data_IF_093154997542
#
_entry.id   IF_093154997542
#
_cell.length_a   1.000
_cell.length_b   1.000
_cell.length_c   1.000
_cell.angle_alpha   90.00
_cell.angle_beta   90.00
_cell.angle_gamma   90.00
#
_symmetry.space_group_name_H-M   'P 1'
#
loop_
_entity.id
_entity.type
_entity.pdbx_description
1 polymer ?
#
# COMPACT_ATOMS: atom_id res chain seq x y z
N UNK A 1 15.69 1.84 2.59
CA UNK A 1 14.30 2.46 3.24
C UNK A 1 13.54 0.78 3.14
N UNK A 2 12.70 0.08 3.93
CA UNK A 2 12.09 -0.88 4.33
C UNK A 2 10.49 -0.47 3.52
N UNK A 3 10.31 -1.09 2.16
CA UNK A 3 8.79 -1.12 1.79
C UNK A 3 8.04 -2.28 2.36
N UNK A 4 7.24 -1.31 3.47
CA UNK A 4 6.18 -1.60 4.41
C UNK A 4 4.75 -1.90 3.16
N UNK A 5 4.08 -3.16 3.78
CA UNK A 5 3.06 -3.69 2.77
C UNK A 5 1.87 -2.22 3.25
N UNK A 6 1.43 -2.38 2.22
CA UNK A 6 0.16 -1.26 2.08
C UNK A 6 0.24 0.02 1.67
N UNK A 7 2.05 0.47 1.24
CA UNK A 7 1.53 1.66 0.51
C UNK A 7 2.05 2.13 -0.45
N UNK A 8 1.66 3.05 -1.67
CA UNK A 8 1.51 3.15 -2.53
C UNK A 8 3.18 2.88 -3.51
N UNK A 9 2.95 2.40 -4.60
CA UNK A 9 4.52 2.78 -5.48
C UNK A 9 5.21 4.17 -4.89
N UNK A 10 6.79 3.79 -4.49
CA UNK A 10 7.42 5.61 -4.40
C UNK A 10 7.30 6.44 -3.07
N UNK A 11 6.32 5.36 -2.36
CA UNK A 11 6.16 5.76 -0.68
C UNK A 11 6.69 4.43 0.34
N UNK A 12 7.31 4.92 1.25
CA UNK A 12 8.44 4.54 2.10
C UNK A 12 8.95 4.75 3.71
N UNK A 13 8.93 3.80 4.41
CA UNK A 13 9.30 4.14 5.71
C UNK A 13 11.13 4.16 6.04
N UNK A 14 11.15 5.81 6.38
CA UNK A 14 12.91 5.85 6.70
C UNK A 14 12.89 5.09 7.99
N UNK A 15 14.10 5.20 8.14
CA UNK A 15 15.02 4.42 9.04
C UNK A 15 14.63 5.27 10.63
N UNK A 16 14.28 6.54 10.57
CA UNK A 16 13.55 7.22 11.55
C UNK A 16 13.03 7.63 11.80
N UNK A 17 11.78 6.04 10.91
CA UNK A 17 10.46 5.87 11.15
C UNK A 17 9.55 7.03 11.02
N UNK A 18 9.98 7.89 9.67
CA UNK A 18 9.24 8.84 9.08
C UNK A 18 8.52 8.77 7.97
N UNK A 19 7.55 8.82 7.24
CA UNK A 19 7.07 8.39 5.90
C UNK A 19 7.76 9.67 4.56
N UNK A 20 8.39 9.01 3.65
CA UNK A 20 8.97 9.65 2.31
C UNK A 20 8.77 9.04 1.39
N UNK A 21 9.59 10.00 0.24
CA UNK A 21 9.42 9.16 -1.14
C UNK A 21 10.84 8.65 -1.57
N UNK A 22 10.55 7.87 -1.94
CA UNK A 22 11.85 7.11 -3.17
C UNK A 22 11.28 6.80 -4.60
N UNK A 23 12.01 7.50 -5.13
CA UNK A 23 11.59 7.58 -6.55
C UNK A 23 12.91 7.42 -7.43
N UNK A 24 12.82 6.19 -8.37
CA UNK A 24 13.95 6.68 -9.99
C UNK A 24 13.66 7.58 -10.75
N UNK A 25 14.53 8.52 -10.87
CA UNK A 25 14.57 9.50 -12.28
C UNK A 25 14.18 8.85 -13.07
N UNK A 26 13.45 9.10 -14.44
CA UNK A 26 13.08 8.67 -15.66
C UNK A 26 14.58 9.02 -16.50
N UNK A 27 15.04 7.96 -17.40
CA UNK A 27 16.30 7.63 -18.09
C UNK A 27 16.10 8.65 -19.18
N UNK A 28 14.85 9.68 -19.74
CA UNK A 28 14.67 10.42 -20.56
C UNK A 28 15.29 11.78 -19.66
N UNK A 29 15.21 12.07 -18.87
CA UNK A 29 15.52 13.34 -17.86
C UNK A 29 16.84 13.40 -17.76
N UNK A 30 17.74 12.65 -18.08
CA UNK A 30 19.07 12.27 -17.31
C UNK A 30 20.18 13.59 -17.67
N UNK A 31 19.77 14.04 -18.75
CA UNK A 31 20.38 14.81 -19.47
C UNK A 31 20.14 16.44 -19.32
N UNK A 32 18.95 16.47 -18.66
CA UNK A 32 18.67 18.01 -18.77
C UNK A 32 19.49 18.69 -17.48
N UNK A 33 19.92 20.09 -17.44
CA UNK A 33 21.04 20.67 -16.73
C UNK A 33 20.25 20.70 -15.08
N UNK A 34 19.12 20.40 -14.79
CA UNK A 34 18.92 20.41 -13.39
C UNK A 34 18.87 18.93 -13.21
N UNK A 35 19.26 17.82 -13.79
CA UNK A 35 19.35 16.71 -13.03
C UNK A 35 20.49 15.92 -13.41
N UNK A 36 21.60 16.73 -14.32
CA UNK A 36 22.82 15.88 -14.60
C UNK A 36 23.56 16.10 -13.56
N UNK A 37 24.58 15.07 -13.28
CA UNK A 37 25.43 14.75 -11.64
C UNK A 37 24.34 14.96 -10.88
N UNK A 38 23.15 14.75 -10.76
CA UNK A 38 22.17 14.62 -9.56
C UNK A 38 22.14 13.08 -9.35
N UNK A 39 21.78 12.87 -8.03
CA UNK A 39 21.39 11.24 -7.56
C UNK A 39 20.46 10.37 -9.14
N UNK A 40 20.53 8.99 -9.47
CA UNK A 40 19.44 8.91 -10.19
C UNK A 40 18.48 8.02 -9.16
N UNK A 41 17.90 8.65 -8.15
CA UNK A 41 17.27 8.26 -7.15
C UNK A 41 17.15 9.55 -5.90
N UNK A 42 15.72 9.52 -5.93
CA UNK A 42 14.89 10.80 -5.21
C UNK A 42 15.02 10.52 -3.81
N UNK A 43 15.30 10.77 -2.73
CA UNK A 43 15.21 10.49 -1.75
C UNK A 43 14.52 11.76 -0.65
N UNK A 44 12.78 11.59 -0.13
CA UNK A 44 12.53 13.38 0.58
C UNK A 44 11.78 12.75 1.33
N UNK A 45 11.98 13.18 2.61
CA UNK A 45 11.26 12.78 3.70
C UNK A 45 9.96 13.95 4.60
N UNK A 46 9.07 13.31 3.99
CA UNK A 46 7.91 14.34 4.57
C UNK A 46 7.66 14.93 5.96
N UNK A 47 8.93 14.90 6.76
CA UNK A 47 9.01 15.27 8.47
C UNK A 47 8.13 14.77 9.38
N UNK A 48 7.21 14.18 9.08
CA UNK A 48 6.25 13.79 9.85
C UNK A 48 6.70 12.21 10.08
N UNK A 49 5.86 11.33 12.07
CA UNK A 49 6.32 9.91 11.79
C UNK A 49 4.11 9.68 11.83
N UNK A 50 3.44 10.88 12.04
CA UNK A 50 1.59 10.18 11.74
C UNK A 50 1.56 9.50 10.09
N UNK A 51 1.12 8.75 9.80
CA UNK A 51 1.06 7.88 9.00
C UNK A 51 0.20 8.17 8.25
N UNK A 52 -1.10 8.82 8.17
CA UNK A 52 -1.73 9.61 7.39
C UNK A 52 -1.62 10.60 6.75
N UNK A 53 -0.90 11.47 7.81
CA UNK A 53 -0.45 12.92 7.11
C UNK A 53 0.76 12.61 6.51
N UNK A 54 1.46 11.72 6.91
CA UNK A 54 2.73 11.66 5.88
C UNK A 54 2.57 10.73 4.60
N UNK A 55 1.53 9.92 4.51
CA UNK A 55 0.87 9.17 2.88
C UNK A 55 0.32 10.54 2.87
N UNK A 56 -0.41 11.83 3.05
CA UNK A 56 -0.52 12.67 2.21
C UNK A 56 -0.09 13.48 1.74
N UNK A 57 0.83 14.00 2.08
CA UNK A 57 2.51 14.84 1.87
C UNK A 57 3.17 14.01 0.99
N UNK A 58 3.52 12.64 1.25
CA UNK A 58 4.35 11.74 -0.11
C UNK A 58 3.50 11.77 -1.18
N UNK A 59 2.10 11.75 -0.81
CA UNK A 59 1.74 11.65 -2.41
C UNK A 59 1.54 13.00 -3.30
N UNK A 60 1.52 14.36 -2.71
CA UNK A 60 1.80 15.36 -2.62
C UNK A 60 3.37 15.14 -3.79
N UNK A 61 3.83 15.05 -3.07
CA UNK A 61 5.72 15.18 -3.23
C UNK A 61 5.82 14.70 -4.58
N UNK A 62 5.01 13.20 -4.64
CA UNK A 62 5.43 12.29 -5.88
C UNK A 62 4.54 13.06 -7.23
N UNK A 63 3.61 13.87 -6.76
CA UNK A 63 2.94 14.71 -8.01
C UNK A 63 3.98 15.51 -8.55
N UNK A 64 4.81 16.68 -7.79
CA UNK A 64 5.16 17.47 -7.82
C UNK A 64 6.82 16.87 -8.60
N UNK A 65 7.22 15.72 -8.64
CA UNK A 65 8.17 15.21 -8.72
C UNK A 65 7.92 15.36 -10.51
N UNK A 66 6.63 14.29 -10.74
CA UNK A 66 6.48 14.12 -12.11
C UNK A 66 6.17 14.88 -13.05
N UNK A 67 5.83 16.40 -12.15
CA UNK A 67 5.51 17.73 -13.12
C UNK A 67 6.82 18.37 -13.23
N UNK A 68 8.04 18.11 -12.53
CA UNK A 68 9.05 18.68 -12.81
C UNK A 68 9.80 17.82 -13.51
N UNK A 69 9.67 16.27 -13.80
CA UNK A 69 10.06 15.35 -14.74
C UNK A 69 9.78 15.60 -16.01
N UNK A 70 8.34 15.76 -16.19
CA UNK A 70 7.24 16.90 -17.44
C UNK A 70 7.86 18.07 -17.96
N UNK A 71 8.06 19.31 -17.43
CA UNK A 71 8.94 20.10 -17.65
C UNK A 71 9.98 19.68 -17.96
N UNK A 72 11.37 19.19 -17.74
CA UNK A 72 12.33 18.66 -17.87
C UNK A 72 12.37 18.29 -19.52
N UNK A 73 11.59 17.48 -19.96
CA UNK A 73 10.71 16.71 -21.22
C UNK A 73 10.56 17.83 -21.97
N UNK A 74 9.84 18.58 -21.63
CA UNK A 74 9.33 19.78 -22.51
C UNK A 74 10.80 20.52 -23.11
N UNK A 75 10.95 20.93 -22.06
CA UNK A 75 12.97 21.65 -22.17
C UNK A 75 13.85 20.82 -23.21
N UNK A 76 13.95 19.66 -22.89
CA UNK A 76 14.57 19.11 -23.86
C UNK A 76 14.29 18.39 -24.86
N UNK A 77 13.47 18.57 -25.30
CA UNK A 77 12.59 18.46 -26.68
C UNK A 77 12.76 19.53 -27.34
N UNK A 78 13.31 20.83 -26.94
CA UNK A 78 13.70 22.17 -27.56
C UNK A 78 14.57 22.72 -28.84
N UNK A 79 14.93 21.01 -28.97
CA UNK A 79 16.24 21.06 -30.32
C UNK A 79 14.93 20.64 -31.45
N UNK A 80 14.68 21.04 -32.41
CA UNK A 80 13.79 20.86 -33.19
C UNK A 80 14.19 19.61 -33.42
N UNK A 81 13.70 18.50 -33.77
CA UNK A 81 13.90 17.30 -34.48
C UNK A 81 13.05 17.70 -35.94
N UNK A 82 14.23 17.46 -36.56
CA UNK A 82 13.26 17.68 -38.02
C UNK A 82 12.11 16.01 -38.25
N UNK A 83 10.98 16.96 -38.80
CA UNK A 83 9.94 15.75 -38.86
C UNK A 83 10.17 14.47 -39.98
N UNK A 84 11.45 15.02 -40.84
CA UNK A 84 11.68 14.05 -41.44
C UNK A 84 12.67 12.65 -40.75
N UNK A 85 13.01 12.94 -40.07
CA UNK A 85 13.22 11.79 -38.72
C UNK A 85 12.58 11.35 -37.83
N UNK A 86 11.22 11.33 -38.24
CA UNK A 86 9.99 10.29 -37.59
C UNK A 86 9.57 9.35 -38.32
N UNK A 87 10.02 8.41 -37.56
CA UNK A 87 9.50 7.10 -38.44
C UNK A 87 8.16 6.91 -38.35
N UNK A 88 7.11 5.95 -39.18
CA UNK A 88 5.73 6.08 -39.33
C UNK A 88 4.80 6.18 -38.34
N UNK A 89 4.96 5.33 -37.18
CA UNK A 89 4.65 5.32 -35.34
C UNK A 89 5.16 6.36 -34.82
N UNK A 90 6.08 7.40 -35.01
CA UNK A 90 6.13 8.62 -34.94
C UNK A 90 5.09 9.64 -35.02
N UNK A 91 4.88 9.44 -36.30
CA UNK A 91 3.89 10.52 -37.62
C UNK A 91 2.61 9.99 -37.09
N UNK A 92 1.91 8.72 -36.88
CA UNK A 92 0.84 8.85 -36.40
C UNK A 92 0.33 8.69 -35.30
N UNK A 93 1.50 8.68 -33.97
CA UNK A 93 1.58 9.17 -33.14
C UNK A 93 0.90 10.51 -32.63
N UNK A 94 1.91 11.29 -33.31
CA UNK A 94 1.56 12.86 -33.68
C UNK A 94 0.54 13.14 -33.79
N UNK A 95 -0.01 12.17 -34.85
CA UNK A 95 -1.76 12.71 -35.40
C UNK A 95 -2.46 12.62 -34.72
N UNK A 96 -2.37 11.42 -33.24
CA UNK A 96 -2.79 10.80 -32.40
C UNK A 96 -3.11 12.06 -31.11
N UNK A 97 -1.74 12.63 -30.84
CA UNK A 97 -1.34 13.74 -30.03
C UNK A 97 -2.19 15.25 -30.25
N UNK A 98 -2.15 15.16 -31.69
CA UNK A 98 -2.66 16.61 -32.39
C UNK A 98 -4.51 16.36 -32.13
N UNK A 99 -4.85 15.27 -32.40
CA UNK A 99 -6.59 14.47 -32.12
C UNK A 99 -6.61 15.09 -30.32
N UNK A 100 -5.72 14.35 -29.89
CA UNK A 100 -5.69 14.77 -28.39
C UNK A 100 -5.47 16.54 -27.94
N UNK A 101 -5.15 17.07 -28.59
CA UNK A 101 -4.60 18.69 -28.30
C UNK A 101 -6.21 19.10 -28.91
N UNK A 102 -6.92 18.72 -30.00
CA UNK A 102 -7.85 19.09 -30.44
C UNK A 102 -9.43 18.98 -30.03
N UNK A 103 -9.35 17.33 -29.29
CA UNK A 103 -10.06 17.27 -27.99
C UNK A 103 -10.27 17.55 -26.69
N UNK A 104 -9.72 17.64 -26.08
CA UNK A 104 -9.66 18.62 -24.79
C UNK A 104 -10.15 19.87 -25.15
N UNK A 105 -11.30 20.31 -24.76
CA UNK A 105 -12.27 20.95 -25.04
C UNK A 105 -11.47 22.50 -25.26
N UNK A 106 -11.88 22.65 -26.37
CA UNK A 106 -11.61 23.95 -26.81
C UNK A 106 -12.07 25.22 -26.05
N UNK A 107 -11.24 25.71 -25.17
CA UNK A 107 -11.33 26.69 -24.41
C UNK A 107 -11.02 27.93 -25.47
N UNK A 108 -11.39 29.01 -25.35
CA UNK A 108 -11.35 29.59 -26.40
C UNK A 108 -10.62 30.86 -25.61
N UNK A 109 -10.93 30.93 -23.76
CA UNK A 109 -10.27 31.34 -22.82
C UNK A 109 -8.59 31.19 -22.63
N UNK A 110 -8.31 29.89 -22.82
CA UNK A 110 -6.97 29.26 -22.60
C UNK A 110 -6.25 29.86 -24.06
N UNK A 111 -6.89 29.64 -25.10
CA UNK A 111 -6.32 30.53 -26.63
C UNK A 111 -5.78 31.79 -26.29
N UNK A 112 -6.93 32.39 -25.50
CA UNK A 112 -6.43 34.02 -25.57
C UNK A 112 -5.06 34.55 -24.58
N UNK A 113 -5.27 33.15 -23.81
CA UNK A 113 -3.86 33.42 -22.77
C UNK A 113 -2.93 33.38 -23.59
N UNK A 114 -2.41 32.93 -24.26
CA UNK A 114 -0.84 32.90 -25.58
C UNK A 114 -1.21 33.68 -26.25
N UNK A 115 -2.06 34.80 -26.27
CA UNK A 115 -1.56 35.89 -27.54
C UNK A 115 -1.47 35.66 -29.11
N UNK A 116 -1.77 34.44 -29.22
CA UNK A 116 -2.29 34.62 -30.67
C UNK A 116 -3.14 33.71 -31.21
N UNK A 117 -4.14 34.69 -32.22
CA UNK A 117 -4.88 34.03 -32.48
C UNK A 117 -4.95 32.39 -33.67
N UNK A 118 -5.86 31.19 -33.13
CA UNK A 118 -5.89 29.96 -33.95
C UNK A 118 -5.62 30.36 -35.55
N UNK A 119 -5.16 30.08 -35.91
CA UNK A 119 -5.66 29.72 -37.73
C UNK A 119 -6.59 29.14 -38.34
N UNK A 120 -7.33 29.61 -38.72
CA UNK A 120 -8.84 28.74 -39.47
C UNK A 120 -8.60 27.82 -40.24
N UNK A 121 -7.33 27.49 -40.90
CA UNK A 121 -7.40 26.86 -41.72
C UNK A 121 -6.28 25.45 -41.38
N UNK A 122 -6.96 24.17 -41.58
CA UNK A 122 -6.53 22.98 -40.87
C UNK A 122 -4.98 23.00 -41.31
N UNK A 123 -4.27 23.20 -42.24
CA UNK A 123 -2.83 23.68 -42.83
C UNK A 123 -1.91 23.90 -41.90
N UNK A 124 -2.78 25.48 -41.77
CA UNK A 124 -2.09 26.38 -40.79
C UNK A 124 -2.37 26.05 -39.48
N UNK A 125 -3.01 25.03 -38.75
CA UNK A 125 -3.61 24.49 -37.32
C UNK A 125 -2.40 23.47 -37.51
N UNK A 126 -1.83 22.40 -38.42
CA UNK A 126 -1.25 21.46 -38.10
C UNK A 126 0.23 22.44 -38.18
N UNK A 127 1.05 23.04 -39.33
CA UNK A 127 1.77 24.26 -39.12
C UNK A 127 1.69 24.79 -37.68
N UNK A 128 0.91 25.52 -36.86
CA UNK A 128 0.61 25.67 -35.46
C UNK A 128 1.21 24.75 -34.60
N UNK A 129 0.40 23.28 -34.31
CA UNK A 129 0.46 22.95 -33.24
C UNK A 129 2.12 22.05 -33.54
N UNK A 130 2.25 21.88 -34.74
CA UNK A 130 4.01 21.48 -35.10
C UNK A 130 4.74 22.45 -34.34
N UNK A 131 4.26 23.82 -34.45
CA UNK A 131 5.75 24.89 -33.81
C UNK A 131 5.57 24.49 -32.16
N UNK A 132 3.91 24.75 -32.06
CA UNK A 132 3.98 24.34 -30.14
C UNK A 132 4.87 23.24 -29.64
N UNK A 133 5.03 22.06 -30.73
CA UNK A 133 5.72 21.38 -29.96
C UNK A 133 7.09 21.17 -30.60
N UNK A 134 7.81 22.59 -30.74
CA UNK A 134 8.71 22.38 -31.24
C UNK A 134 9.25 21.77 -32.38
N UNK A 135 8.38 21.19 -33.40
CA UNK A 135 8.51 20.84 -34.77
C UNK A 135 8.80 21.37 -36.11
N UNK A 136 9.28 20.86 -37.30
CA UNK A 136 9.28 21.73 -38.25
C UNK A 136 9.14 20.77 -39.20
N UNK A 137 7.61 21.02 -39.47
CA UNK A 137 6.84 19.85 -40.72
C UNK A 137 7.87 20.58 -42.02
N UNK A 138 8.59 19.24 -42.75
CA UNK A 138 8.54 19.80 -44.21
C UNK A 138 7.59 20.60 -44.58
N UNK A 139 7.81 21.58 -45.55
CA UNK A 139 6.88 22.49 -46.36
C UNK A 139 6.00 21.42 -47.05
N UNK A 140 6.58 20.54 -47.98
CA UNK A 140 5.27 19.09 -48.68
C UNK A 140 4.84 18.41 -47.83
N UNK A 141 4.77 18.41 -46.43
CA UNK A 141 4.17 17.55 -45.63
C UNK A 141 2.86 18.04 -44.91
N UNK A 142 2.65 19.51 -45.06
CA UNK A 142 1.65 20.66 -44.23
C UNK A 142 0.35 20.26 -45.14
N UNK A 143 0.14 20.22 -46.43
CA UNK A 143 -0.95 19.55 -47.24
C UNK A 143 -1.42 19.00 -46.92
N UNK A 144 -0.58 17.12 -46.88
CA UNK A 144 -1.30 16.04 -46.39
C UNK A 144 -1.55 15.87 -45.10
N UNK A 145 -1.13 16.50 -44.05
CA UNK A 145 -1.71 16.49 -42.82
C UNK A 145 -2.78 17.49 -42.79
N UNK A 146 -3.05 18.46 -43.06
CA UNK A 146 -3.92 19.52 -43.29
C UNK A 146 -5.51 18.82 -43.52
N UNK A 147 -5.02 18.16 -44.98
CA UNK A 147 -6.12 17.48 -45.53
C UNK A 147 -6.81 16.02 -44.18
N UNK A 148 -5.91 15.54 -43.73
CA UNK A 148 -6.00 14.34 -42.64
C UNK A 148 -6.63 15.23 -41.68
N UNK A 149 -6.37 16.21 -41.00
CA UNK A 149 -7.01 16.67 -40.19
C UNK A 149 -8.06 17.48 -40.44
N UNK A 150 -8.38 17.89 -41.29
CA UNK A 150 -10.00 18.41 -41.84
C UNK A 150 -10.66 16.93 -42.09
N UNK A 151 -10.33 16.15 -42.78
CA UNK A 151 -11.75 14.62 -43.17
C UNK A 151 -11.91 14.05 -41.36
N UNK A 152 -10.71 14.41 -40.46
CA UNK A 152 -11.12 13.78 -38.93
C UNK A 152 -11.77 14.54 -38.52
N UNK A 153 -11.95 15.78 -38.54
CA UNK A 153 -12.89 17.08 -37.97
C UNK A 153 -14.32 17.26 -38.75
N UNK A 154 -14.31 16.53 -39.91
CA UNK A 154 -15.55 16.18 -40.59
C UNK A 154 -16.24 14.74 -39.95
N UNK A 155 -15.59 13.54 -39.60
CA UNK A 155 -16.06 12.08 -38.91
C UNK A 155 -17.02 13.21 -37.40
N UNK A 156 -18.48 12.74 -37.53
CA UNK A 156 -19.05 13.20 -36.12
C UNK A 156 -18.63 12.50 -35.04
N UNK A 157 -17.88 13.32 -34.23
CA UNK A 157 -17.16 12.73 -32.80
C UNK A 157 -18.27 12.10 -32.00
N UNK A 158 -18.56 11.34 -31.87
CA UNK A 158 -18.87 10.27 -30.85
C UNK A 158 -19.21 11.05 -29.74
N UNK A 159 -19.84 11.94 -29.21
CA UNK A 159 -20.45 12.42 -27.79
C UNK A 159 -20.00 11.11 -26.98
N UNK A 160 -18.53 11.51 -26.22
CA UNK A 160 -18.37 10.97 -25.18
C UNK A 160 -19.38 12.16 -23.51
N UNK A 161 -20.29 10.87 -23.16
CA UNK A 161 -20.93 11.32 -22.55
C UNK A 161 -20.32 11.49 -21.21
N UNK A 162 -19.60 12.68 -21.23
CA UNK A 162 -18.29 13.75 -19.75
C UNK A 162 -19.66 12.84 -18.55
N UNK A 163 -20.94 13.41 -18.48
CA UNK A 163 -21.94 13.39 -17.36
C UNK A 163 -21.69 12.09 -16.89
N UNK A 164 -22.02 11.20 -17.60
CA UNK A 164 -22.01 9.59 -17.36
C UNK A 164 -20.63 9.02 -16.93
N UNK A 165 -19.24 10.07 -17.47
CA UNK A 165 -18.17 9.21 -16.64
C UNK A 165 -17.78 9.66 -15.73
N UNK A 166 -18.49 10.67 -15.30
CA UNK A 166 -18.55 11.33 -13.60
C UNK A 166 -18.99 10.88 -13.09
N UNK A 167 -20.31 10.77 -13.13
CA UNK A 167 -21.14 9.86 -12.25
C UNK A 167 -20.80 8.45 -12.17
N UNK A 168 -19.67 7.51 -13.06
CA UNK A 168 -19.42 6.13 -12.67
C UNK A 168 -18.21 6.58 -12.10
N UNK A 169 -17.52 7.29 -12.36
CA UNK A 169 -15.98 8.04 -11.12
C UNK A 169 -16.38 7.90 -9.87
N UNK A 170 -17.73 9.37 -9.66
CA UNK A 170 -17.78 9.24 -8.49
C UNK A 170 -18.44 8.32 -8.16
N UNK A 171 -19.52 7.34 -8.32
CA UNK A 171 -20.25 6.12 -8.08
C UNK A 171 -18.52 5.43 -7.44
N UNK A 172 -17.51 5.05 -8.11
CA UNK A 172 -16.59 4.31 -7.85
C UNK A 172 -15.44 4.50 -6.75
N UNK A 173 -15.88 6.14 -6.75
CA UNK A 173 -14.84 7.07 -5.81
C UNK A 173 -15.10 7.26 -4.45
N UNK A 174 -16.26 6.78 -4.55
CA UNK A 174 -17.60 6.98 -3.14
C UNK A 174 -17.50 5.82 -2.84
N UNK A 175 -17.35 5.19 -1.75
CA UNK A 175 -17.65 3.89 -1.17
C UNK A 175 -19.28 3.49 -1.04
N UNK A 176 -19.75 2.98 -1.82
CA UNK A 176 -20.80 3.06 -1.38
C UNK A 176 -21.10 2.11 -0.41
N UNK A 177 -22.70 2.39 0.19
CA UNK A 177 -22.93 2.03 1.58
C UNK A 177 -22.81 0.08 0.91
N UNK A 178 -21.75 -0.82 0.96
CA UNK A 178 -21.84 -1.71 0.77
C UNK A 178 -22.44 -2.44 2.20
N UNK A 179 -23.97 -3.24 1.69
CA UNK A 179 -24.95 -3.48 2.76
C UNK A 179 -23.40 -4.61 3.67
N UNK A 180 -23.23 -4.56 4.43
CA UNK A 180 -21.84 -5.23 5.10
C UNK A 180 -22.51 -6.36 5.68
N UNK A 181 -22.52 -7.41 5.17
CA UNK A 181 -23.40 -8.88 5.36
C UNK A 181 -23.16 -9.11 6.89
N UNK A 182 -24.55 -8.89 7.46
CA UNK A 182 -24.20 -8.81 8.94
C UNK A 182 -23.69 -10.20 9.75
N UNK A 183 -23.48 -10.45 9.91
CA UNK A 183 -22.17 -11.91 10.66
C UNK A 183 -21.71 -11.90 11.99
N UNK A 184 -21.82 -12.56 12.53
CA UNK A 184 -22.27 -13.57 13.98
C UNK A 184 -20.94 -13.45 14.38
N UNK A 185 -20.67 -13.26 15.74
CA UNK A 185 -19.10 -13.44 15.96
C UNK A 185 -18.87 -14.81 16.09
N UNK A 186 -20.23 -16.00 16.12
CA UNK A 186 -19.54 -17.43 15.71
C UNK A 186 -19.18 -17.81 14.31
N UNK A 187 -20.23 -17.25 13.55
CA UNK A 187 -19.65 -16.85 12.00
C UNK A 187 -18.26 -16.71 11.70
N UNK A 188 -17.69 -15.05 12.45
CA UNK A 188 -16.07 -15.21 12.16
C UNK A 188 -15.43 -15.44 12.83
N UNK A 189 -15.50 -16.45 13.64
CA UNK A 189 -14.72 -17.43 13.72
C UNK A 189 -14.73 -18.33 13.10
N UNK A 190 -15.69 -18.77 12.70
CA UNK A 190 -15.85 -20.23 11.72
C UNK A 190 -14.84 -19.74 10.54
N UNK A 191 -15.21 -18.54 10.01
CA UNK A 191 -14.52 -17.71 8.65
C UNK A 191 -12.87 -18.04 9.37
N UNK A 192 -11.99 -16.98 10.23
CA UNK A 192 -10.98 -17.07 10.93
C UNK A 192 -10.24 -18.44 10.89
N UNK A 193 -11.09 -19.33 11.27
CA UNK A 193 -10.68 -20.93 11.95
C UNK A 193 -10.64 -21.65 9.94
N UNK A 194 -10.88 -21.33 9.33
CA UNK A 194 -11.12 -21.61 7.79
C UNK A 194 -10.25 -21.10 6.58
N UNK A 195 -9.65 -20.04 7.12
CA UNK A 195 -8.89 -19.18 6.21
C UNK A 195 -7.49 -20.06 5.94
N UNK A 196 -7.37 -20.08 4.54
CA UNK A 196 -6.09 -21.03 3.91
C UNK A 196 -4.74 -20.80 3.89
N UNK A 197 -4.80 -19.17 4.38
CA UNK A 197 -3.84 -18.39 5.10
C UNK A 197 -3.12 -19.08 6.59
N UNK A 198 -3.87 -19.54 7.09
CA UNK A 198 -3.90 -20.27 8.63
C UNK A 198 -3.99 -21.20 8.51
N UNK A 199 -3.54 -22.28 7.57
CA UNK A 199 -3.50 -23.75 7.75
C UNK A 199 -2.62 -23.81 8.37
N UNK A 200 -1.48 -23.42 8.23
CA UNK A 200 -0.01 -23.61 9.11
C UNK A 200 0.27 -23.82 10.28
N UNK A 201 -0.93 -22.79 10.93
CA UNK A 201 -0.44 -22.63 12.34
C UNK A 201 -0.50 -23.17 13.80
N UNK A 202 0.39 -23.79 14.31
CA UNK A 202 0.63 -25.17 15.08
C UNK A 202 -0.46 -24.92 16.17
N UNK A 203 -1.01 -26.30 16.34
CA UNK A 203 -1.74 -26.86 17.35
C UNK A 203 -2.18 -26.02 18.66
N UNK A 204 -0.86 -25.33 19.30
CA UNK A 204 -0.84 -24.76 20.37
C UNK A 204 -1.65 -23.13 20.57
N UNK A 205 -0.79 -22.80 19.21
CA UNK A 205 -1.53 -21.36 18.39
C UNK A 205 -3.30 -21.75 18.61
N UNK A 206 -4.02 -22.76 17.89
CA UNK A 206 -4.90 -22.46 17.64
C UNK A 206 -5.94 -22.79 19.15
N UNK A 207 -5.32 -23.44 20.10
CA UNK A 207 -5.93 -23.61 21.57
C UNK A 207 -6.06 -21.67 22.21
N UNK A 208 -5.02 -20.95 21.65
CA UNK A 208 -5.32 -19.98 22.35
C UNK A 208 -6.29 -19.10 21.81
N UNK A 209 -7.16 -19.95 20.32
CA UNK A 209 -8.54 -18.74 20.26
C UNK A 209 -9.65 -19.74 20.90
N UNK A 210 -9.23 -20.71 21.28
CA UNK A 210 -10.29 -21.48 21.98
C UNK A 210 -10.75 -20.84 23.35
N UNK A 211 -10.11 -20.23 24.46
CA UNK A 211 -10.37 -19.58 25.55
C UNK A 211 -10.50 -18.20 25.41
N UNK A 212 -9.97 -17.73 24.15
CA UNK A 212 -10.89 -16.11 23.53
C UNK A 212 -12.10 -16.31 23.31
N UNK A 213 -12.31 -16.88 22.43
CA UNK A 213 -13.82 -17.39 21.75
C UNK A 213 -14.92 -17.73 23.12
N UNK A 214 -14.19 -18.62 23.85
CA UNK A 214 -15.77 -18.79 25.44
C UNK A 214 -15.14 -17.55 26.45
N UNK A 215 -14.59 -16.85 25.99
CA UNK A 215 -14.69 -15.39 26.81
C UNK A 215 -15.12 -14.64 26.13
N UNK A 216 -15.25 -14.45 24.67
CA UNK A 216 -15.72 -13.58 23.75
C UNK A 216 -17.25 -14.07 23.98
N UNK A 217 -17.70 -15.11 24.10
CA UNK A 217 -19.11 -16.14 24.08
C UNK A 217 -19.59 -15.35 25.70
N UNK A 218 -19.05 -16.01 26.44
CA UNK A 218 -19.92 -15.49 27.42
C UNK A 218 -19.91 -14.17 28.07
N UNK A 219 -18.99 -12.99 27.41
CA UNK A 219 -19.47 -11.58 27.79
C UNK A 219 -20.04 -11.23 26.35
N UNK A 220 -19.87 -10.78 25.70
CA UNK A 220 -20.86 -10.46 24.20
C UNK A 220 -22.02 -10.89 24.05
N UNK A 221 -21.76 -12.24 23.88
CA UNK A 221 -22.45 -13.69 22.76
C UNK A 221 -22.11 -13.91 22.04
N UNK A 222 -21.95 -15.03 21.47
CA UNK A 222 -21.77 -15.63 20.04
C UNK A 222 -22.65 -15.23 18.75
N UNK A 223 -23.76 -14.69 19.25
CA UNK A 223 -24.86 -14.49 18.30
C UNK A 223 -24.45 -13.35 18.19
N UNK A 224 -23.56 -12.33 18.79
CA UNK A 224 -23.99 -10.50 18.80
C UNK A 224 -23.47 -10.47 17.13
N UNK A 225 -23.85 -9.53 16.92
CA UNK A 225 -23.30 -8.99 15.19
C UNK A 225 -21.63 -8.34 15.54
N UNK A 226 -20.44 -8.76 14.45
CA UNK A 226 -19.93 -8.10 14.78
C UNK A 226 -19.56 -6.64 15.08
N UNK A 227 -20.48 -6.35 13.63
CA UNK A 227 -20.30 -4.76 13.36
C UNK A 227 -20.96 -3.44 14.44
N UNK A 228 -21.78 -4.62 15.67
CA UNK A 228 -22.13 -3.91 17.07
C UNK A 228 -21.74 -4.31 17.95
N UNK A 229 -20.44 -4.88 18.16
CA UNK A 229 -18.94 -4.57 19.32
C UNK A 229 -18.60 -3.69 19.34
N UNK A 230 -18.30 -3.04 20.27
CA UNK A 230 -17.72 -1.31 20.64
C UNK A 230 -16.48 -1.78 21.57
N UNK A 231 -16.53 -0.58 21.78
CA UNK A 231 -15.21 -0.73 22.85
C UNK A 231 -15.27 -1.04 23.94
N UNK A 232 -16.52 -0.85 24.29
CA UNK A 232 -16.35 -1.12 26.00
C UNK A 232 -17.07 -2.62 26.20
N UNK A 233 -17.52 -3.23 25.32
CA UNK A 233 -17.80 -4.70 24.38
C UNK A 233 -16.06 -5.19 24.87
N UNK A 234 -15.29 -4.93 23.97
CA UNK A 234 -13.47 -5.33 24.49
C UNK A 234 -13.37 -5.20 25.50
N UNK A 235 -13.03 -3.88 26.46
CA UNK A 235 -12.92 -3.43 27.64
C UNK A 235 -13.03 -4.87 28.59
N UNK A 236 -14.43 -4.96 28.62
CA UNK A 236 -15.23 -6.04 29.88
C UNK A 236 -14.55 -7.63 29.23
N UNK A 237 -14.55 -7.77 27.98
CA UNK A 237 -14.08 -9.16 27.35
C UNK A 237 -12.30 -9.22 28.50
N UNK A 238 -11.66 -8.29 27.97
CA UNK A 238 -10.39 -7.70 28.76
C UNK A 238 -10.26 -8.16 29.93
N UNK A 239 -11.02 -7.37 30.85
CA UNK A 239 -10.86 -7.17 31.75
C UNK A 239 -11.42 -9.14 32.08
N UNK A 240 -12.35 -9.44 32.19
CA UNK A 240 -12.36 -11.10 32.30
C UNK A 240 -11.52 -12.09 31.67
N UNK A 241 -10.61 -11.31 30.60
CA UNK A 241 -9.54 -12.64 30.54
C UNK A 241 -7.88 -11.99 31.12
N UNK A 242 -8.22 -10.90 32.12
CA UNK A 242 -7.25 -10.46 33.21
C UNK A 242 -7.43 -11.57 34.35
N UNK A 243 -8.82 -11.47 34.62
CA UNK A 243 -9.61 -12.25 36.07
C UNK A 243 -9.11 -13.70 35.99
N UNK A 244 -8.77 -13.99 34.55
CA UNK A 244 -8.84 -15.76 34.90
C UNK A 244 -7.48 -15.73 36.09
N UNK A 245 -7.24 -17.08 36.70
CA UNK A 245 -6.23 -17.71 36.90
C UNK A 245 -4.96 -18.15 36.39
N UNK A 246 -4.46 -17.22 35.54
CA UNK A 246 -3.71 -17.63 34.58
C UNK A 246 -2.31 -16.85 34.94
N UNK A 247 -1.04 -17.38 34.39
CA UNK A 247 0.01 -16.28 34.10
C UNK A 247 -0.23 -15.09 33.35
N UNK A 248 0.67 -14.12 33.59
CA UNK A 248 0.34 -12.65 32.63
C UNK A 248 0.51 -12.85 31.27
N UNK A 249 1.68 -13.91 31.39
CA UNK A 249 1.94 -13.99 29.52
C UNK A 249 0.61 -14.64 28.21
N UNK A 250 0.18 -15.53 29.57
CA UNK A 250 -0.82 -16.14 29.04
C UNK A 250 -2.32 -15.50 28.61
N UNK A 251 -2.81 -14.56 29.42
CA UNK A 251 -3.83 -13.64 29.59
C UNK A 251 -3.47 -12.91 28.68
N UNK A 252 -2.15 -12.01 28.48
CA UNK A 252 -2.03 -11.29 27.72
C UNK A 252 -2.38 -11.92 26.35
N UNK A 253 -1.85 -13.01 25.84
CA UNK A 253 -1.75 -13.83 24.46
C UNK A 253 -3.34 -13.87 24.42
N UNK A 254 -4.20 -14.12 24.61
CA UNK A 254 -5.84 -14.26 24.90
C UNK A 254 -6.23 -13.18 24.15
N UNK A 255 -5.81 -12.04 25.17
CA UNK A 255 -6.12 -10.40 24.35
C UNK A 255 -5.61 -10.40 23.35
N UNK A 256 -4.34 -10.73 23.06
CA UNK A 256 -4.13 -10.45 21.63
C UNK A 256 -4.60 -11.31 20.72
N UNK A 257 -5.11 -12.45 21.26
CA UNK A 257 -5.77 -13.12 20.26
C UNK A 257 -7.40 -12.97 19.73
N UNK A 258 -8.01 -12.11 20.55
CA UNK A 258 -9.23 -11.14 20.64
C UNK A 258 -8.64 -9.90 19.06
N UNK A 259 -7.27 -9.42 19.75
CA UNK A 259 -7.06 -8.67 18.76
C UNK A 259 -6.63 -8.65 17.31
N UNK A 260 -6.33 -10.02 17.28
CA UNK A 260 -6.21 -10.93 15.76
C UNK A 260 -7.22 -10.92 14.84
N UNK A 261 -8.73 -11.40 15.94
CA UNK A 261 -9.76 -11.70 15.32
C UNK A 261 -10.49 -10.70 14.87
N UNK A 262 -10.82 -9.30 15.31
CA UNK A 262 -10.56 -8.55 14.64
C UNK A 262 -9.93 -8.00 13.85
N UNK A 263 -8.71 -7.85 13.49
CA UNK A 263 -7.96 -7.39 12.45
C UNK A 263 -8.03 -8.04 11.35
N UNK A 264 -8.22 -9.92 11.59
CA UNK A 264 -8.92 -10.51 10.32
C UNK A 264 -10.33 -9.87 9.67
N UNK A 265 -11.04 -9.36 10.56
CA UNK A 265 -12.75 -8.85 10.65
C UNK A 265 -12.55 -7.72 9.44
N UNK A 266 -11.51 -6.55 10.08
CA UNK A 266 -11.21 -4.97 9.64
C UNK A 266 -11.04 -5.47 8.13
N UNK A 267 -9.78 -6.24 7.53
CA UNK A 267 -9.13 -7.01 6.53
C UNK A 267 -10.04 -7.16 5.65
N UNK A 268 -11.15 -8.37 6.20
CA UNK A 268 -11.93 -8.88 5.35
C UNK A 268 -12.89 -7.76 4.80
N UNK A 269 -12.88 -6.16 5.36
CA UNK A 269 -14.37 -5.75 4.94
C UNK A 269 -15.35 -5.73 6.09
N UNK A 270 -15.23 -6.29 7.37
CA UNK A 270 -16.76 -6.85 8.07
C UNK A 270 -16.87 -5.59 9.03
N UNK A 271 -15.61 -5.18 9.30
CA UNK A 271 -15.65 -3.76 10.01
C UNK A 271 -15.02 -2.76 10.03
N UNK A 272 -15.37 -1.36 10.21
CA UNK A 272 -14.64 -0.16 9.78
C UNK A 272 -13.28 -0.02 10.29
N UNK A 273 -13.29 -1.05 11.96
CA UNK A 273 -12.11 -0.20 12.80
C UNK A 273 -12.06 -1.58 13.69
N UNK A 274 -10.92 -2.13 14.29
CA UNK A 274 -10.61 -2.95 14.93
C UNK A 274 -10.81 -2.45 16.61
N UNK A 275 -11.78 -2.67 17.03
CA UNK A 275 -12.23 -2.44 18.23
C UNK A 275 -11.43 -2.51 19.13
N UNK A 276 -10.83 -3.98 19.09
CA UNK A 276 -9.63 -4.63 20.16
C UNK A 276 -8.46 -4.33 20.38
N UNK A 277 -7.82 -3.04 19.17
CA UNK A 277 -6.48 -2.67 19.13
C UNK A 277 -6.32 -1.86 20.30
N UNK A 278 -4.71 -2.27 20.97
CA UNK A 278 -4.44 -1.46 21.80
C UNK A 278 -4.82 -2.14 23.06
N UNK A 279 -5.84 -2.96 23.79
CA UNK A 279 -6.35 -3.46 24.49
C UNK A 279 -5.44 -4.42 25.56
N UNK A 280 -4.20 -5.23 24.68
CA UNK A 280 -3.26 -6.09 25.58
C UNK A 280 -2.51 -4.79 26.32
N UNK A 281 -2.49 -5.24 27.94
CA UNK A 281 -1.73 -4.50 28.70
C UNK A 281 -0.37 -4.34 28.30
N UNK A 282 0.41 -3.31 28.54
CA UNK A 282 1.53 -3.50 27.92
C UNK A 282 2.67 -4.62 28.70
N UNK A 283 3.39 -5.39 28.23
CA UNK A 283 4.36 -6.33 28.50
C UNK A 283 4.90 -5.50 30.41
N UNK A 284 4.24 -5.88 31.24
CA UNK A 284 4.88 -5.70 32.50
C UNK A 284 6.06 -5.61 32.58
N UNK A 285 6.91 -4.47 32.94
CA UNK A 285 7.92 -4.79 33.62
C UNK A 285 8.37 -5.80 34.48
N UNK A 286 8.79 -7.09 34.21
CA UNK A 286 8.45 -8.13 34.62
C UNK A 286 9.41 -8.07 36.11
N UNK A 287 8.44 -7.60 37.10
CA UNK A 287 8.80 -7.56 38.61
C UNK A 287 8.42 -9.03 38.76
N UNK A 288 8.42 -10.11 39.48
CA UNK A 288 7.69 -11.17 39.76
C UNK A 288 7.50 -12.27 38.51
N UNK A 289 7.75 -11.74 37.53
CA UNK A 289 7.72 -12.91 36.31
C UNK A 289 8.97 -13.46 36.43
N UNK A 290 8.98 -15.43 37.01
CA UNK A 290 9.90 -15.86 37.15
C UNK A 290 10.46 -15.84 35.90
N UNK A 291 11.42 -14.97 36.15
CA UNK A 291 11.90 -15.36 34.42
C UNK A 291 12.93 -16.93 34.84
N UNK A 292 12.66 -17.76 34.08
CA UNK A 292 12.99 -18.85 33.58
C UNK A 292 14.98 -18.67 33.64
N UNK A 293 15.51 -19.01 35.01
CA UNK A 293 17.36 -18.49 35.36
C UNK A 293 17.46 -19.81 34.52
N UNK A 294 18.55 -19.37 33.52
CA UNK A 294 19.62 -19.90 32.80
C UNK A 294 20.27 -20.98 33.84
N UNK A 295 20.47 -21.94 33.82
CA UNK A 295 21.03 -23.05 34.67
C UNK A 295 23.26 -22.53 34.24
N UNK A 296 23.60 -22.53 35.77
CA UNK A 296 24.71 -21.78 35.80
C UNK A 296 25.70 -23.39 35.01
N UNK A 297 26.83 -23.36 34.46
CA UNK A 297 27.89 -24.60 34.80
C UNK A 297 27.74 -25.45 35.36
N UNK A 298 27.76 -24.55 37.11
CA UNK A 298 27.79 -25.81 37.99
C UNK A 298 26.49 -26.57 38.49
N UNK A 299 25.37 -25.66 38.10
CA UNK A 299 24.05 -26.49 38.12
C UNK A 299 24.42 -27.56 36.80
N UNK A 300 24.86 -27.08 35.69
CA UNK A 300 24.94 -28.25 34.74
C UNK A 300 25.41 -29.49 34.98
N UNK A 301 26.28 -28.81 35.52
CA UNK A 301 27.86 -30.15 36.12
C UNK A 301 26.98 -31.47 37.24
N UNK A 302 25.96 -30.54 38.10
CA UNK A 302 25.48 -31.33 39.31
C UNK A 302 24.40 -32.24 38.04
N UNK A 303 23.33 -31.69 37.08
CA UNK A 303 22.98 -32.31 36.58
C UNK A 303 22.70 -33.55 35.97
N UNK A 304 24.87 -33.50 35.51
CA UNK A 304 25.32 -34.30 34.89
C UNK A 304 26.47 -34.63 35.15
N UNK A 305 26.72 -35.10 35.84
CA UNK A 305 27.65 -35.65 37.06
C UNK A 305 28.90 -36.51 36.20
N UNK A 306 30.03 -36.55 36.98
CA UNK A 306 31.22 -37.52 35.97
C UNK A 306 30.61 -38.77 36.25
N UNK A 307 30.62 -39.66 35.06
CA UNK A 307 30.23 -40.97 34.95
C UNK A 307 28.41 -40.85 34.99
N UNK A 308 27.53 -40.40 34.92
CA UNK A 308 26.23 -39.91 33.77
C UNK A 308 26.19 -40.76 32.73
N UNK A 309 25.71 -41.30 32.63
CA UNK A 309 25.18 -42.72 32.01
C UNK A 309 24.16 -42.25 30.85
N UNK A 310 24.17 -42.42 29.50
CA UNK A 310 22.89 -42.60 28.63
C UNK A 310 21.81 -44.01 28.99
N UNK A 311 21.42 -43.97 30.22
CA UNK A 311 21.09 -45.27 30.98
C UNK A 311 19.55 -45.15 29.98
N UNK A 312 18.81 -44.16 29.86
CA UNK A 312 17.69 -44.03 29.40
C UNK A 312 17.56 -43.02 28.46
N UNK A 313 16.09 -43.00 27.48
CA UNK A 313 15.88 -42.39 26.54
C UNK A 313 15.78 -40.65 26.68
N UNK A 314 15.27 -40.44 28.09
CA UNK A 314 15.36 -39.25 28.79
C UNK A 314 16.79 -38.40 28.74
N UNK A 315 17.81 -39.84 29.49
CA UNK A 315 18.78 -39.42 29.75
C UNK A 315 19.63 -38.62 27.66
N UNK A 316 19.36 -39.77 26.96
CA UNK A 316 19.71 -38.96 25.65
C UNK A 316 18.76 -37.86 25.24
N UNK A 317 17.93 -37.56 25.40
CA UNK A 317 17.04 -36.43 25.36
C UNK A 317 17.63 -35.26 25.78
N UNK A 318 17.95 -35.78 27.16
CA UNK A 318 18.79 -34.16 27.90
C UNK A 318 20.33 -34.03 27.08
N UNK A 319 21.17 -34.86 27.11
CA UNK A 319 22.03 -34.66 26.36
C UNK A 319 21.95 -34.17 24.97
N UNK A 320 21.59 -34.67 23.76
CA UNK A 320 21.17 -33.78 22.71
C UNK A 320 19.91 -32.12 22.77
N UNK A 321 19.55 -31.88 23.80
CA UNK A 321 18.82 -31.06 23.88
C UNK A 321 19.94 -30.09 24.31
N UNK A 322 21.29 -30.60 25.19
CA UNK A 322 22.05 -29.19 25.98
C UNK A 322 23.03 -29.51 24.76
N UNK A 323 23.69 -30.52 24.25
CA UNK A 323 24.76 -30.28 23.12
C UNK A 323 24.11 -30.46 21.55
N UNK A 324 23.36 -29.78 21.31
CA UNK A 324 22.48 -29.23 20.04
C UNK A 324 21.68 -28.50 19.96
N UNK A 325 21.07 -27.85 21.04
CA UNK A 325 20.34 -26.83 21.36
C UNK A 325 19.18 -26.95 20.86
N UNK A 326 18.53 -28.55 20.99
CA UNK A 326 17.34 -28.59 20.48
C UNK A 326 15.82 -28.64 20.96
N UNK A 327 15.04 -28.37 20.31
CA UNK A 327 13.79 -28.37 21.40
C UNK A 327 13.62 -29.17 22.23
N UNK A 328 12.70 -29.42 23.17
CA UNK A 328 12.09 -30.73 23.61
C UNK A 328 11.00 -31.26 22.56
N UNK A 329 10.59 -30.68 21.70
CA UNK A 329 9.89 -31.20 21.17
C UNK A 329 9.92 -31.19 19.30
N UNK A 330 11.37 -31.55 19.29
CA UNK A 330 12.39 -31.61 17.68
C UNK A 330 12.84 -32.90 18.22
#
# INVERSE_FOLDING_TARGET
>A
MAKEAGFPPGVVWNRAGRVGVLKQVPRDVWDHPDWVGRSRTVERSTGTADRAEGLRRALRMLVELDDAWEACRRDLRREPRPVASMTASEAEAFAGDAETLLDLEFDPEVAKAGGEALPGDPGELVGWAARSLGLAPAAGLLPALGEAVAARLAEPTPTTDRARYEAEARRLLTPGPRRRRRMSLAELFSLFEADPRRAGLSGRTASNYTTAKAVLGDVVGLGAFVDQVDRDDMRRVRDALLALPLAPATKRKYVRAVGSLFAYALREGLVEANVALGLAPPAAAAEGALKRRQFTADELARLFPPGWGLASPVDWMLALGLFQGLRAEE
#
